data_IF_095664082997
#
_entry.id   IF_095664082997
#
_cell.length_a   1.000
_cell.length_b   1.000
_cell.length_c   1.000
_cell.angle_alpha   90.00
_cell.angle_beta   90.00
_cell.angle_gamma   90.00
#
_symmetry.space_group_name_H-M   'P 1'
#
loop_
_entity.id
_entity.type
_entity.pdbx_description
1 polymer ?
#
# COMPACT_ATOMS: atom_id res chain seq x y z
N UNK A 1 14.17 -2.11 11.19
CA UNK A 1 14.93 -0.69 11.73
C UNK A 1 13.52 0.64 12.30
N UNK A 2 13.54 0.51 13.79
CA UNK A 2 12.59 0.76 14.43
C UNK A 2 12.17 2.34 14.26
N UNK A 3 12.84 2.99 13.41
CA UNK A 3 12.84 4.43 13.15
C UNK A 3 12.39 4.89 11.56
N UNK A 4 12.24 4.30 10.71
CA UNK A 4 12.23 4.14 9.42
C UNK A 4 10.32 4.86 9.22
N UNK A 5 10.74 5.80 9.15
CA UNK A 5 9.47 6.85 8.85
C UNK A 5 9.18 6.46 7.75
N UNK A 6 9.54 6.50 6.38
CA UNK A 6 9.16 6.83 4.90
C UNK A 6 9.67 5.27 4.30
N UNK A 7 9.08 4.35 3.62
CA UNK A 7 8.94 3.23 2.73
C UNK A 7 9.58 4.45 1.41
N UNK A 8 10.72 4.32 0.67
CA UNK A 8 11.41 5.03 -0.51
C UNK A 8 10.43 4.64 -1.38
N UNK A 9 10.95 5.75 -2.49
CA UNK A 9 9.86 5.27 -3.78
C UNK A 9 10.66 3.97 -4.53
N UNK A 10 10.39 3.04 -4.85
CA UNK A 10 10.96 1.77 -5.61
C UNK A 10 11.44 0.85 -4.53
N UNK A 11 11.19 1.00 -3.37
CA UNK A 11 12.21 0.42 -2.21
C UNK A 11 12.23 -1.12 -2.76
N UNK A 12 10.47 -1.56 -2.38
CA UNK A 12 10.54 -2.85 -2.37
C UNK A 12 10.02 -3.39 -4.09
N UNK A 13 10.04 -2.41 -5.23
CA UNK A 13 9.61 -2.44 -6.22
C UNK A 13 9.95 -4.00 -7.04
N UNK A 14 9.12 -4.54 -7.76
CA UNK A 14 9.80 -6.06 -8.14
C UNK A 14 10.23 -7.04 -7.69
N UNK A 15 9.88 -6.82 -6.19
CA UNK A 15 10.63 -7.86 -5.21
C UNK A 15 8.92 -9.14 -5.20
N UNK A 16 9.23 -9.76 -6.52
CA UNK A 16 8.69 -11.03 -6.51
C UNK A 16 8.39 -12.24 -5.79
N UNK A 17 9.25 -12.15 -4.96
CA UNK A 17 9.32 -12.94 -3.72
C UNK A 17 8.79 -12.86 -2.55
N UNK A 18 8.61 -11.32 -2.42
CA UNK A 18 8.49 -10.97 -1.24
C UNK A 18 7.03 -11.27 -0.47
N UNK A 19 6.81 -12.35 0.07
CA UNK A 19 6.00 -12.86 0.72
C UNK A 19 5.12 -12.43 1.76
N UNK A 20 6.05 -11.92 2.55
CA UNK A 20 5.70 -11.08 3.59
C UNK A 20 6.57 -9.78 4.15
N UNK A 21 5.87 -8.93 4.51
CA UNK A 21 7.23 -7.22 5.34
C UNK A 21 5.85 -6.98 6.75
N UNK A 22 6.86 -7.04 7.56
CA UNK A 22 6.31 -6.05 8.76
C UNK A 22 7.34 -4.73 8.59
N UNK A 23 6.16 -3.81 8.56
CA UNK A 23 5.95 -2.72 8.89
C UNK A 23 6.57 -1.79 10.19
N UNK A 24 7.57 -0.96 10.61
CA UNK A 24 7.57 -0.03 12.01
C UNK A 24 6.41 0.58 11.97
N UNK A 25 6.00 0.76 13.09
CA UNK A 25 5.18 1.26 13.96
C UNK A 25 5.24 3.05 13.81
N UNK A 26 6.45 3.04 13.26
CA UNK A 26 7.09 4.84 13.04
C UNK A 26 6.76 5.44 12.12
N UNK A 27 6.31 4.15 10.47
CA UNK A 27 6.16 4.44 9.13
C UNK A 27 4.42 5.23 9.02
N UNK A 28 5.51 6.83 8.20
CA UNK A 28 4.37 7.88 8.12
C UNK A 28 4.31 7.59 6.54
N UNK A 29 4.74 7.65 5.85
CA UNK A 29 4.48 7.07 4.12
C UNK A 29 4.80 5.68 3.41
N UNK A 30 4.63 5.77 2.35
CA UNK A 30 4.42 4.80 1.46
C UNK A 30 4.56 5.57 0.55
N UNK A 31 5.83 5.65 -0.54
CA UNK A 31 5.95 6.23 -1.30
C UNK A 31 5.61 6.06 -2.85
N UNK A 32 5.84 6.61 -4.07
CA UNK A 32 5.27 5.91 -5.61
C UNK A 32 6.31 4.70 -5.82
N UNK A 33 5.49 3.94 -6.18
CA UNK A 33 6.22 2.26 -6.72
C UNK A 33 6.67 1.40 -5.26
N UNK A 34 6.33 2.01 -4.23
CA UNK A 34 7.38 0.87 -3.43
C UNK A 34 7.01 0.02 -3.04
N UNK A 35 6.39 -1.02 -3.43
CA UNK A 35 5.75 -2.24 -3.53
C UNK A 35 5.08 -2.58 -5.14
N UNK A 36 5.64 -2.20 -5.96
CA UNK A 36 5.01 -2.06 -7.14
C UNK A 36 5.57 -3.26 -7.69
N UNK A 37 4.48 -4.71 -8.47
CA UNK A 37 4.81 -6.06 -8.69
C UNK A 37 5.49 -6.86 -7.71
N UNK A 38 5.20 -6.49 -6.11
CA UNK A 38 5.34 -7.47 -4.91
C UNK A 38 4.42 -8.97 -5.61
N UNK A 39 4.49 -9.76 -6.35
CA UNK A 39 3.34 -10.49 -7.01
C UNK A 39 2.98 -11.60 -5.53
N UNK A 40 4.24 -12.17 -4.92
CA UNK A 40 3.84 -13.26 -4.19
C UNK A 40 3.62 -12.20 -2.86
N UNK A 41 3.57 -11.21 -2.30
CA UNK A 41 2.96 -10.45 -1.25
C UNK A 41 1.33 -10.24 -1.44
N UNK A 42 0.72 -11.65 -0.59
CA UNK A 42 -0.41 -12.00 -0.01
C UNK A 42 -1.43 -11.11 1.27
N UNK A 43 -0.68 -10.43 2.06
CA UNK A 43 -1.26 -9.40 3.24
C UNK A 43 -0.12 -8.43 3.13
N UNK A 44 -0.41 -7.37 4.03
CA UNK A 44 0.22 -6.28 4.21
C UNK A 44 -1.06 -5.38 5.64
N UNK A 45 0.00 -5.35 6.46
CA UNK A 45 -0.62 -4.36 7.75
C UNK A 45 -0.37 -3.11 7.34
N UNK A 46 -0.72 -2.12 7.16
CA UNK A 46 -0.08 -0.67 7.19
C UNK A 46 -0.02 -0.22 8.35
N UNK A 47 1.14 0.56 9.69
CA UNK A 47 0.63 0.55 10.99
C UNK A 47 0.09 2.12 11.19
N UNK A 48 -0.98 1.89 12.37
CA UNK A 48 -1.18 3.18 12.42
C UNK A 48 -0.11 4.38 12.80
N UNK A 49 -0.64 5.66 12.30
CA UNK A 49 0.44 6.52 12.15
C UNK A 49 0.79 7.00 10.75
N UNK A 50 0.51 6.07 10.04
CA UNK A 50 0.60 5.93 8.10
C UNK A 50 -0.10 6.95 7.59
N UNK A 51 0.03 8.03 6.69
CA UNK A 51 -0.80 9.38 6.36
C UNK A 51 -0.94 9.17 4.82
N UNK A 52 0.01 8.38 4.28
CA UNK A 52 0.25 8.55 3.10
C UNK A 52 0.75 7.04 2.49
N UNK A 53 0.04 6.84 1.10
CA UNK A 53 0.31 6.15 0.34
C UNK A 53 0.48 6.84 -1.03
N UNK A 54 1.85 6.59 -1.34
CA UNK A 54 2.07 7.31 -3.08
C UNK A 54 1.64 6.72 -4.28
N UNK A 55 1.44 7.33 -5.31
CA UNK A 55 1.02 6.47 -6.87
C UNK A 55 1.77 5.26 -7.22
N UNK A 56 0.87 4.73 -7.45
CA UNK A 56 1.30 3.23 -7.97
C UNK A 56 1.75 2.05 -6.69
N UNK A 57 1.90 2.64 -5.31
CA UNK A 57 2.60 2.29 -4.41
C UNK A 57 2.23 0.57 -4.15
N UNK A 58 0.97 -0.42 -4.40
CA UNK A 58 1.19 -1.77 -4.83
C UNK A 58 0.70 -2.07 -5.81
N UNK A 59 0.78 -1.46 -7.10
CA UNK A 59 0.48 -2.10 -8.93
C UNK A 59 1.38 -3.24 -8.95
N UNK A 60 0.23 -4.34 -9.04
CA UNK A 60 0.48 -5.04 -10.07
C UNK A 60 0.87 -6.15 -8.61
N UNK A 61 0.57 -5.89 -7.54
CA UNK A 61 0.60 -7.02 -6.51
C UNK A 61 -0.55 -7.88 -6.60
N UNK A 62 -0.37 -9.03 -7.54
CA UNK A 62 -1.67 -9.95 -8.23
C UNK A 62 -2.22 -11.05 -6.95
N UNK A 63 -1.48 -11.37 -6.27
CA UNK A 63 -1.52 -12.55 -5.09
C UNK A 63 -2.14 -11.25 -4.04
N UNK A 64 -2.00 -9.78 -3.76
CA UNK A 64 -2.67 -9.34 -2.38
C UNK A 64 -4.23 -9.09 -2.24
N UNK A 65 -4.54 -10.20 -1.27
CA UNK A 65 -5.80 -10.39 -1.22
C UNK A 65 -6.57 -9.82 -0.06
N UNK A 66 -5.44 -9.51 0.46
CA UNK A 66 -6.26 -8.41 1.89
C UNK A 66 -4.95 -7.06 2.39
N UNK A 67 -5.46 -5.85 2.59
CA UNK A 67 -4.62 -5.02 2.82
C UNK A 67 -5.91 -3.88 4.58
N UNK A 68 -5.09 -4.39 5.21
CA UNK A 68 -5.20 -3.41 6.56
C UNK A 68 -4.86 -2.47 6.81
N UNK A 69 -5.80 -1.37 5.84
CA UNK A 69 -5.72 0.37 5.98
C UNK A 69 -5.81 0.92 7.51
N UNK A 70 -5.06 1.91 8.25
CA UNK A 70 -5.02 2.57 9.11
C UNK A 70 -5.86 3.77 9.44
N UNK A 71 -6.37 4.30 10.59
CA UNK A 71 -7.31 5.42 10.62
C UNK A 71 -6.87 6.92 10.18
N UNK A 72 -5.10 6.64 10.33
CA UNK A 72 -4.72 7.63 10.21
C UNK A 72 -4.60 7.80 8.15
N UNK A 73 -5.00 6.92 7.36
CA UNK A 73 -4.82 7.53 6.24
C UNK A 73 -5.64 8.78 5.45
N UNK A 74 -4.96 9.28 4.98
CA UNK A 74 -5.40 10.54 4.55
C UNK A 74 -5.19 10.81 3.05
N UNK A 75 -4.34 10.26 2.24
CA UNK A 75 -3.71 10.32 0.87
C UNK A 75 -3.86 8.81 0.78
N UNK A 76 -4.23 8.62 -0.55
CA UNK A 76 -4.15 7.49 -1.43
C UNK A 76 -4.20 7.92 -2.87
N UNK A 77 -2.87 7.83 -3.27
CA UNK A 77 -2.22 8.44 -4.19
C UNK A 77 -2.90 7.50 -5.39
N UNK A 78 -2.71 8.07 -6.74
CA UNK A 78 -3.71 7.35 -8.03
C UNK A 78 -3.35 5.72 -8.47
N UNK A 79 -4.02 5.20 -8.27
CA UNK A 79 -3.68 3.62 -8.93
C UNK A 79 -2.37 3.06 -7.77
N UNK A 80 -2.90 3.35 -6.91
CA UNK A 80 -1.85 2.67 -5.63
C UNK A 80 -2.45 0.99 -5.75
N UNK A 81 -3.37 1.00 -5.87
CA UNK A 81 -3.93 -0.71 -6.09
C UNK A 81 -3.89 -1.59 -7.46
N UNK A 82 -3.73 -0.65 -8.59
CA UNK A 82 -4.20 -1.22 -10.27
C UNK A 82 -3.43 -2.14 -10.04
N UNK A 83 -3.73 -3.03 -10.61
CA UNK A 83 -3.99 -4.69 -11.00
C UNK A 83 -3.67 -5.50 -9.55
N UNK A 84 -4.03 -5.08 -8.56
CA UNK A 84 -4.74 -5.90 -7.25
C UNK A 84 -5.52 -7.19 -7.49
N UNK A 85 -5.56 -7.78 -8.63
CA UNK A 85 -6.47 -8.86 -8.74
C UNK A 85 -7.47 -9.76 -8.15
N UNK A 86 -6.53 -9.54 -6.44
CA UNK A 86 -6.48 -10.74 -5.67
C UNK A 86 -7.57 -9.85 -4.62
N UNK A 87 -7.46 -9.01 -4.60
CA UNK A 87 -7.86 -8.01 -3.39
C UNK A 87 -9.62 -7.73 -3.44
N UNK A 88 -9.63 -8.58 -2.57
CA UNK A 88 -11.26 -8.92 -1.98
C UNK A 88 -11.59 -8.19 -0.84
N UNK A 89 -11.12 -7.60 -0.09
CA UNK A 89 -11.07 -6.82 0.67
C UNK A 89 -10.54 -5.16 1.01
N UNK A 90 -11.00 -4.18 0.79
CA UNK A 90 -10.29 -2.99 0.97
C UNK A 90 -11.41 -2.45 2.06
N UNK A 91 -10.58 -2.42 3.85
CA UNK A 91 -11.23 -1.84 5.00
C UNK A 91 -10.61 -0.48 4.65
N UNK A 92 -11.49 0.63 4.50
CA UNK A 92 -11.78 2.03 3.96
C UNK A 92 -11.82 2.52 5.62
N UNK A 93 -11.28 3.62 6.16
CA UNK A 93 -11.28 4.31 7.67
C UNK A 93 -12.51 4.87 7.19
N UNK A 94 -13.12 5.28 8.13
CA UNK A 94 -14.77 5.96 8.45
C UNK A 94 -14.29 7.10 8.09
N UNK A 95 -13.27 7.83 7.87
CA UNK A 95 -13.32 9.46 7.73
C UNK A 95 -13.00 9.35 6.51
N UNK A 96 -13.38 10.94 5.90
CA UNK A 96 -13.56 11.07 4.13
C UNK A 96 -11.80 10.73 3.47
N UNK A 97 -11.61 9.65 2.99
CA UNK A 97 -10.01 9.79 2.58
C UNK A 97 -10.10 10.29 0.83
N UNK A 98 -9.52 11.20 0.52
CA UNK A 98 -9.15 11.40 -0.46
C UNK A 98 -8.55 10.80 -1.57
N UNK A 99 -9.09 10.42 -2.93
CA UNK A 99 -8.82 9.66 -3.86
C UNK A 99 -7.87 10.83 -4.36
N UNK A 100 -6.35 10.40 -5.40
CA UNK A 100 -5.98 11.45 -6.45
C UNK A 100 -6.55 10.80 -8.07
N UNK A 101 -7.99 11.41 -8.24
CA UNK A 101 -8.31 10.79 -9.91
C UNK A 101 -8.23 9.68 -9.85
N UNK A 102 -9.46 9.18 -9.59
CA UNK A 102 -10.50 7.52 -9.73
C UNK A 102 -9.82 6.82 -11.42
N UNK A 103 -9.20 5.65 -11.50
CA UNK A 103 -9.12 4.77 -12.01
C UNK A 103 -9.12 3.39 -11.70
N UNK A 104 -10.63 2.78 -10.76
CA UNK A 104 -10.75 1.97 -10.49
C UNK A 104 -11.46 0.90 -11.59
N UNK A 105 -10.67 0.32 -12.61
CA UNK A 105 -11.19 -0.71 -13.70
C UNK A 105 -11.05 -1.79 -12.86
N UNK A 106 -12.28 -2.18 -12.86
CA UNK A 106 -12.29 -3.57 -12.28
C UNK A 106 -11.95 -4.55 -13.54
#
# INVERSE_FOLDING_TARGET
PDNVQVVGEWAFGYCDSLSMVELPSTLTKIKRLAFCRCESLQTIRIPEGTEEIGAFAFRNCSNLNQIDLPTSINIIGKDAFDGCTSLQTLTLPLIPVVFENDHFRH
#
